data_IF_238499175980
#
_entry.id   IF_238499175980
#
_cell.length_a   1.000
_cell.length_b   1.000
_cell.length_c   1.000
_cell.angle_alpha   90.00
_cell.angle_beta   90.00
_cell.angle_gamma   90.00
#
_symmetry.space_group_name_H-M   'P 1'
#
loop_
_entity.id
_entity.type
_entity.pdbx_description
1 polymer ?
2 non-polymer ?
3 non-polymer ?
4 non-polymer ?
5 water ?
#
# COMPACT_ATOMS: atom_id res chain seq x y z
N UNK A 21 -13.16 -20.05 -9.89
CA UNK A 21 -13.36 -18.80 -10.67
C UNK A 21 -13.53 -17.48 -9.77
N UNK A 22 -12.97 -16.36 -10.23
CA UNK A 22 -12.93 -15.26 -9.35
C UNK A 22 -14.32 -14.66 -9.31
N UNK A 23 -14.66 -14.04 -8.20
CA UNK A 23 -15.88 -13.34 -8.07
C UNK A 23 -15.95 -12.17 -9.06
N UNK A 24 -14.81 -11.59 -9.43
CA UNK A 24 -14.75 -10.48 -10.38
C UNK A 24 -15.37 -10.91 -11.71
N UNK A 25 -15.21 -12.21 -12.04
CA UNK A 25 -15.65 -12.81 -13.30
C UNK A 25 -17.00 -13.50 -13.20
N UNK A 26 -17.57 -13.59 -12.02
CA UNK A 26 -18.76 -14.48 -11.84
C UNK A 26 -20.11 -13.80 -12.11
N UNK A 27 -20.13 -12.47 -12.16
CA UNK A 27 -21.35 -11.72 -12.38
C UNK A 27 -21.02 -10.59 -13.33
N UNK A 28 -22.06 -10.06 -13.99
CA UNK A 28 -21.90 -8.89 -14.78
C UNK A 28 -22.03 -7.67 -13.87
N UNK A 29 -20.93 -7.30 -13.22
CA UNK A 29 -20.95 -6.28 -12.18
C UNK A 29 -21.31 -4.95 -12.81
N UNK A 30 -21.01 -4.74 -14.09
CA UNK A 30 -21.37 -3.48 -14.76
C UNK A 30 -22.85 -3.22 -14.93
N UNK A 31 -23.69 -4.14 -14.53
CA UNK A 31 -25.10 -3.86 -14.41
C UNK A 31 -25.46 -3.01 -13.18
N UNK A 32 -24.57 -2.98 -12.19
CA UNK A 32 -24.73 -2.20 -10.98
C UNK A 32 -24.22 -0.79 -11.17
N UNK A 33 -24.71 0.15 -10.38
CA UNK A 33 -24.13 1.46 -10.31
C UNK A 33 -22.65 1.37 -9.92
N UNK A 34 -21.88 2.32 -10.47
CA UNK A 34 -20.47 2.40 -10.24
C UNK A 34 -20.10 3.74 -9.60
N UNK A 35 -19.10 3.75 -8.74
CA UNK A 35 -18.53 4.97 -8.24
C UNK A 35 -17.03 4.90 -8.33
N UNK A 36 -16.40 5.90 -8.95
CA UNK A 36 -14.97 6.00 -8.92
C UNK A 36 -14.55 6.49 -7.52
N UNK A 37 -13.60 5.81 -6.94
CA UNK A 37 -13.08 6.15 -5.60
C UNK A 37 -11.58 6.06 -5.62
N UNK A 38 -10.98 6.65 -4.59
CA UNK A 38 -9.59 6.40 -4.25
C UNK A 38 -9.54 5.54 -3.02
N UNK A 39 -8.90 4.40 -3.09
CA UNK A 39 -8.92 3.41 -2.00
C UNK A 39 -7.54 3.11 -1.55
N UNK A 40 -7.30 3.06 -0.28
CA UNK A 40 -6.19 2.63 0.56
C UNK A 40 -6.62 1.51 1.51
N UNK A 41 -5.54 0.81 2.06
CA UNK A 41 -5.79 -0.13 3.10
C UNK A 41 -5.55 0.44 4.46
N UNK A 42 -6.16 -0.18 5.46
CA UNK A 42 -5.92 0.15 6.85
C UNK A 42 -5.97 -1.14 7.66
N UNK A 43 -5.49 -1.03 8.92
CA UNK A 43 -5.64 -2.11 9.85
C UNK A 43 -6.25 -1.56 11.15
N UNK A 44 -6.47 -2.43 12.14
CA UNK A 44 -6.96 -1.96 13.44
C UNK A 44 -5.90 -1.26 14.24
N UNK A 45 -4.63 -1.36 13.83
CA UNK A 45 -3.56 -0.89 14.65
C UNK A 45 -3.42 0.61 14.76
N UNK A 46 -2.53 1.03 15.64
CA UNK A 46 -2.44 2.39 16.04
C UNK A 46 -2.10 3.31 14.92
N UNK A 47 -1.30 2.84 13.92
CA UNK A 47 -0.98 3.64 12.75
C UNK A 47 -2.21 4.17 12.06
N UNK A 48 -3.27 3.37 12.09
CA UNK A 48 -4.49 3.67 11.41
C UNK A 48 -5.54 4.28 12.30
N UNK A 49 -5.67 3.78 13.54
CA UNK A 49 -6.79 4.08 14.39
C UNK A 49 -6.45 4.80 15.65
N UNK A 50 -5.16 4.90 15.98
CA UNK A 50 -4.69 5.37 17.26
C UNK A 50 -4.83 4.45 18.43
N UNK A 51 -5.43 3.26 18.26
CA UNK A 51 -5.70 2.35 19.32
C UNK A 51 -4.63 1.32 19.43
N UNK A 52 -4.39 0.86 20.65
CA UNK A 52 -3.45 -0.19 20.90
C UNK A 52 -4.16 -1.49 21.28
N UNK A 53 -3.54 -2.65 20.96
CA UNK A 53 -4.10 -3.91 21.39
C UNK A 53 -4.15 -3.94 22.90
N UNK A 54 -5.18 -4.48 23.46
CA UNK A 54 -5.38 -4.32 24.92
C UNK A 54 -6.43 -3.29 25.27
N UNK A 55 -6.64 -2.30 24.41
CA UNK A 55 -7.76 -1.39 24.56
C UNK A 55 -9.06 -2.20 24.32
N UNK A 56 -10.03 -2.09 25.25
CA UNK A 56 -11.33 -2.76 25.00
C UNK A 56 -12.00 -2.34 23.68
N UNK A 57 -11.66 -1.14 23.15
CA UNK A 57 -12.23 -0.63 21.91
C UNK A 57 -11.38 -1.01 20.70
N UNK A 58 -10.30 -1.76 20.90
CA UNK A 58 -9.44 -2.17 19.78
C UNK A 58 -10.26 -2.98 18.82
N UNK A 59 -10.21 -2.66 17.54
CA UNK A 59 -10.90 -3.39 16.51
C UNK A 59 -12.34 -2.99 16.30
N UNK A 60 -12.87 -2.07 17.13
CA UNK A 60 -14.26 -1.67 17.04
C UNK A 60 -14.40 -0.52 16.02
N UNK A 61 -15.19 -0.72 14.98
CA UNK A 61 -15.46 0.26 14.00
C UNK A 61 -16.47 1.27 14.50
N UNK A 62 -16.61 2.37 13.69
CA UNK A 62 -17.61 3.38 13.97
C UNK A 62 -19.01 2.81 14.15
N UNK A 63 -19.38 1.81 13.36
CA UNK A 63 -20.71 1.20 13.42
C UNK A 63 -20.95 0.35 14.63
N UNK A 64 -19.89 -0.02 15.36
CA UNK A 64 -19.98 -0.91 16.48
C UNK A 64 -19.64 -2.37 16.16
N UNK A 65 -19.45 -2.75 14.90
CA UNK A 65 -19.02 -4.09 14.60
C UNK A 65 -17.49 -4.14 14.68
N UNK A 66 -16.94 -5.32 14.97
CA UNK A 66 -15.51 -5.48 14.88
C UNK A 66 -15.06 -5.58 13.45
N UNK A 67 -13.82 -5.10 13.21
CA UNK A 67 -13.22 -5.26 11.90
C UNK A 67 -13.23 -6.73 11.48
N UNK A 68 -13.36 -6.99 10.21
CA UNK A 68 -13.36 -8.33 9.68
C UNK A 68 -12.91 -8.34 8.25
N UNK A 69 -12.07 -9.34 7.93
CA UNK A 69 -11.69 -9.72 6.57
C UNK A 69 -12.33 -11.07 6.26
N UNK A 70 -13.28 -11.09 5.34
CA UNK A 70 -14.03 -12.32 5.02
C UNK A 70 -14.65 -12.09 3.66
N UNK A 71 -15.59 -12.99 3.27
CA UNK A 71 -16.32 -12.77 2.04
C UNK A 71 -16.88 -11.36 1.98
N UNK A 72 -17.53 -10.94 3.06
CA UNK A 72 -17.90 -9.54 3.27
C UNK A 72 -17.00 -9.00 4.33
N UNK A 73 -16.18 -7.99 4.00
CA UNK A 73 -15.24 -7.37 4.86
C UNK A 73 -15.72 -5.98 5.27
N UNK A 74 -15.29 -5.55 6.47
CA UNK A 74 -15.60 -4.19 6.86
C UNK A 74 -14.68 -3.20 6.17
N UNK A 75 -15.32 -2.15 5.62
CA UNK A 75 -14.58 -1.03 5.01
C UNK A 75 -14.99 0.27 5.61
N UNK A 76 -14.13 1.29 5.44
CA UNK A 76 -14.43 2.63 5.90
C UNK A 76 -14.73 3.54 4.70
N UNK A 77 -15.69 4.44 4.91
CA UNK A 77 -16.10 5.35 3.85
C UNK A 77 -16.58 6.63 4.50
N UNK A 78 -16.89 7.62 3.66
CA UNK A 78 -17.55 8.83 4.12
C UNK A 78 -19.04 8.57 4.10
N UNK A 79 -19.73 8.58 5.23
CA UNK A 79 -21.14 8.16 5.27
C UNK A 79 -22.05 9.07 4.47
N UNK A 80 -21.59 10.28 4.12
CA UNK A 80 -22.33 11.11 3.21
C UNK A 80 -22.34 10.66 1.77
N UNK A 81 -21.38 9.82 1.41
CA UNK A 81 -21.30 9.21 0.08
C UNK A 81 -21.86 7.80 0.14
N UNK A 82 -21.37 6.97 1.07
CA UNK A 82 -21.86 5.61 1.27
C UNK A 82 -22.25 5.48 2.71
N UNK A 83 -23.58 5.48 3.00
CA UNK A 83 -24.01 5.28 4.38
C UNK A 83 -23.50 4.01 4.99
N UNK A 84 -23.38 4.01 6.29
CA UNK A 84 -23.12 2.78 7.01
C UNK A 84 -24.11 1.70 6.61
N UNK A 85 -23.62 0.49 6.35
CA UNK A 85 -24.41 -0.61 5.87
C UNK A 85 -24.40 -0.80 4.35
N UNK A 86 -23.83 0.17 3.63
CA UNK A 86 -23.71 0.03 2.18
C UNK A 86 -22.85 -1.18 1.86
N UNK A 87 -23.29 -1.93 0.82
CA UNK A 87 -22.50 -3.02 0.26
C UNK A 87 -21.91 -2.58 -1.07
N UNK A 88 -20.62 -2.80 -1.16
CA UNK A 88 -19.82 -2.48 -2.32
C UNK A 88 -19.12 -3.71 -2.81
N UNK A 89 -18.83 -3.80 -4.13
CA UNK A 89 -17.90 -4.78 -4.63
C UNK A 89 -16.64 -4.01 -5.10
N UNK A 90 -15.49 -4.34 -4.51
CA UNK A 90 -14.25 -3.65 -4.76
C UNK A 90 -13.33 -4.63 -5.47
N UNK A 91 -13.10 -4.49 -6.76
CA UNK A 91 -12.23 -5.45 -7.49
C UNK A 91 -10.88 -5.55 -6.82
N UNK A 92 -10.39 -6.78 -6.76
CA UNK A 92 -9.14 -7.13 -6.18
C UNK A 92 -9.09 -7.03 -4.68
N UNK A 93 -10.25 -6.78 -4.06
CA UNK A 93 -10.37 -6.81 -2.61
C UNK A 93 -11.51 -7.75 -2.19
N UNK A 94 -12.69 -7.49 -2.71
CA UNK A 94 -13.86 -8.29 -2.38
C UNK A 94 -15.10 -7.46 -2.09
N UNK A 95 -16.11 -8.11 -1.62
CA UNK A 95 -17.30 -7.45 -1.14
C UNK A 95 -16.96 -6.73 0.17
N UNK A 96 -17.47 -5.51 0.28
CA UNK A 96 -17.28 -4.68 1.45
C UNK A 96 -18.58 -4.19 2.01
N UNK A 97 -18.66 -4.08 3.33
CA UNK A 97 -19.77 -3.46 3.99
C UNK A 97 -19.20 -2.23 4.69
N UNK A 98 -19.80 -1.09 4.40
CA UNK A 98 -19.35 0.17 5.01
C UNK A 98 -19.72 0.13 6.50
N UNK A 99 -18.68 0.06 7.31
CA UNK A 99 -18.83 -0.16 8.74
C UNK A 99 -18.04 0.82 9.56
N UNK A 100 -17.14 1.56 8.92
CA UNK A 100 -16.19 2.39 9.64
C UNK A 100 -16.08 3.72 8.94
N UNK A 101 -15.42 4.63 9.65
CA UNK A 101 -15.15 5.98 9.17
C UNK A 101 -13.70 6.32 9.48
N UNK A 102 -13.25 7.43 8.97
CA UNK A 102 -11.93 7.95 9.33
C UNK A 102 -11.83 9.40 9.05
N UNK A 103 -10.91 10.08 9.76
CA UNK A 103 -10.76 11.51 9.56
C UNK A 103 -10.27 11.88 8.20
N UNK A 104 -9.50 11.03 7.53
CA UNK A 104 -9.03 11.34 6.17
C UNK A 104 -9.93 10.74 5.09
N UNK A 105 -10.95 10.02 5.49
CA UNK A 105 -11.76 9.28 4.52
C UNK A 105 -13.02 10.14 4.27
N UNK A 106 -12.83 11.10 3.36
CA UNK A 106 -13.85 12.10 3.03
C UNK A 106 -14.03 12.11 1.49
N UNK A 107 -15.26 12.39 1.09
CA UNK A 107 -15.51 12.36 -0.36
C UNK A 107 -15.47 10.95 -0.90
N UNK A 108 -14.95 10.80 -2.11
CA UNK A 108 -14.93 9.52 -2.83
C UNK A 108 -13.68 8.73 -2.46
N UNK A 109 -13.60 8.41 -1.19
CA UNK A 109 -12.49 7.65 -0.56
C UNK A 109 -12.97 6.45 0.14
N UNK A 110 -12.22 5.36 0.05
CA UNK A 110 -12.46 4.18 0.84
C UNK A 110 -11.20 3.79 1.51
N UNK A 111 -11.37 3.20 2.74
CA UNK A 111 -10.26 2.50 3.43
C UNK A 111 -10.66 1.03 3.56
N UNK A 112 -9.84 0.13 3.05
CA UNK A 112 -10.17 -1.30 2.98
C UNK A 112 -9.43 -1.98 4.11
N UNK A 113 -10.15 -2.77 4.94
CA UNK A 113 -9.53 -3.41 6.09
C UNK A 113 -8.70 -4.62 5.69
N UNK A 114 -7.50 -4.65 6.26
CA UNK A 114 -6.62 -5.80 6.24
C UNK A 114 -6.16 -6.10 7.63
N UNK A 115 -5.82 -7.38 7.87
CA UNK A 115 -5.51 -7.79 9.23
C UNK A 115 -4.17 -7.24 9.71
N UNK A 116 -3.16 -7.15 8.86
CA UNK A 116 -1.83 -6.75 9.26
C UNK A 116 -1.35 -5.66 8.32
N UNK A 117 -0.33 -4.91 8.82
CA UNK A 117 0.32 -3.87 8.00
C UNK A 117 0.95 -4.49 6.75
N UNK A 118 1.61 -5.62 6.91
CA UNK A 118 2.21 -6.31 5.78
C UNK A 118 1.17 -6.72 4.74
N UNK A 119 -0.03 -7.12 5.19
CA UNK A 119 -1.08 -7.43 4.28
C UNK A 119 -1.48 -6.20 3.45
N UNK A 120 -1.55 -5.03 4.09
CA UNK A 120 -1.82 -3.83 3.31
C UNK A 120 -0.72 -3.63 2.22
N UNK A 121 0.52 -3.74 2.66
CA UNK A 121 1.64 -3.51 1.74
C UNK A 121 1.61 -4.50 0.59
N UNK A 122 1.30 -5.76 0.88
CA UNK A 122 1.42 -6.82 -0.11
C UNK A 122 0.16 -7.06 -0.90
N UNK A 123 -0.97 -6.96 -0.27
CA UNK A 123 -2.22 -7.28 -0.95
C UNK A 123 -2.92 -6.11 -1.55
N UNK A 124 -2.57 -4.90 -1.15
CA UNK A 124 -3.11 -3.76 -1.79
C UNK A 124 -2.04 -2.97 -2.47
N UNK A 125 -0.85 -2.83 -1.90
CA UNK A 125 0.17 -1.95 -2.42
C UNK A 125 1.04 -2.48 -3.49
N UNK A 126 1.16 -3.77 -3.66
CA UNK A 126 1.99 -4.35 -4.65
C UNK A 126 1.55 -3.99 -6.01
N UNK A 127 2.44 -3.57 -6.83
CA UNK A 127 2.13 -3.06 -8.20
C UNK A 127 3.19 -3.63 -9.13
N UNK A 128 2.78 -4.14 -10.26
CA UNK A 128 3.71 -4.54 -11.28
C UNK A 128 3.94 -3.39 -12.24
N UNK A 129 5.19 -3.06 -12.50
CA UNK A 129 5.47 -1.96 -13.34
C UNK A 129 6.87 -2.07 -13.93
N UNK A 130 7.10 -1.32 -14.99
CA UNK A 130 8.43 -1.17 -15.53
C UNK A 130 9.24 -0.14 -14.81
N UNK A 131 10.49 -0.49 -14.48
CA UNK A 131 11.49 0.46 -13.97
C UNK A 131 12.64 0.55 -14.93
N UNK A 132 13.33 1.67 -14.88
CA UNK A 132 14.42 1.89 -15.81
C UNK A 132 15.74 1.75 -15.09
N UNK A 133 16.66 1.02 -15.71
CA UNK A 133 17.95 0.70 -15.13
C UNK A 133 18.96 1.70 -15.66
N UNK A 134 19.31 2.67 -14.83
CA UNK A 134 20.14 3.77 -15.20
C UNK A 134 21.64 3.40 -15.13
N UNK A 135 22.04 2.69 -14.10
CA UNK A 135 23.40 2.31 -13.90
C UNK A 135 23.45 1.06 -13.06
N UNK A 136 24.17 0.05 -13.48
CA UNK A 136 24.37 -1.12 -12.64
C UNK A 136 25.34 -0.86 -11.52
N UNK A 137 25.02 -1.30 -10.32
CA UNK A 137 25.89 -1.10 -9.19
C UNK A 137 27.07 -2.05 -9.16
N UNK A 138 28.06 -1.67 -8.32
CA UNK A 138 29.27 -2.46 -8.07
C UNK A 138 29.20 -3.39 -6.88
N UNK A 139 28.11 -3.34 -6.12
CA UNK A 139 28.01 -4.07 -4.93
C UNK A 139 28.18 -3.30 -3.66
N UNK A 140 28.58 -2.04 -3.73
CA UNK A 140 28.74 -1.21 -2.57
C UNK A 140 28.21 0.21 -2.87
N UNK A 141 27.80 0.90 -1.82
CA UNK A 141 27.33 2.28 -1.90
C UNK A 141 27.68 2.92 -0.58
N UNK A 142 28.20 4.14 -0.58
CA UNK A 142 28.52 4.84 0.64
C UNK A 142 27.60 6.08 0.82
N UNK A 143 27.58 6.59 2.07
CA UNK A 143 26.87 7.82 2.38
C UNK A 143 27.30 8.96 1.46
N UNK A 144 28.61 9.11 1.30
CA UNK A 144 29.14 10.17 0.48
C UNK A 144 28.65 10.07 -0.97
N UNK A 145 28.60 8.85 -1.51
CA UNK A 145 28.15 8.68 -2.88
C UNK A 145 26.65 8.99 -3.00
N UNK A 146 25.86 8.56 -2.00
CA UNK A 146 24.44 8.90 -2.02
C UNK A 146 24.14 10.39 -1.91
N UNK A 147 24.95 11.06 -1.09
CA UNK A 147 24.85 12.51 -0.95
C UNK A 147 25.23 13.18 -2.25
N UNK A 148 26.32 12.74 -2.90
CA UNK A 148 26.69 13.35 -4.14
C UNK A 148 25.58 13.20 -5.23
N UNK A 149 24.93 12.03 -5.29
CA UNK A 149 23.83 11.87 -6.21
C UNK A 149 22.72 12.84 -5.90
N UNK A 150 22.38 12.97 -4.64
CA UNK A 150 21.34 13.89 -4.24
C UNK A 150 21.62 15.37 -4.51
N UNK A 151 22.90 15.71 -4.58
CA UNK A 151 23.32 17.08 -4.90
C UNK A 151 23.51 17.34 -6.36
N UNK A 152 23.28 16.38 -7.24
CA UNK A 152 23.49 16.55 -8.70
C UNK A 152 22.90 17.86 -9.14
N UNK A 153 23.71 18.73 -9.73
CA UNK A 153 23.22 20.10 -9.98
C UNK A 153 22.08 20.23 -10.96
N UNK A 154 22.17 19.48 -12.03
CA UNK A 154 21.24 19.48 -13.18
C UNK A 154 19.92 18.89 -12.73
N UNK A 155 19.85 18.24 -11.54
CA UNK A 155 18.61 17.64 -11.11
C UNK A 155 17.98 18.33 -9.93
N UNK A 156 18.62 19.40 -9.41
CA UNK A 156 18.08 20.11 -8.27
C UNK A 156 16.71 20.71 -8.55
N UNK A 157 16.48 21.05 -9.82
CA UNK A 157 15.17 21.59 -10.24
C UNK A 157 14.01 20.60 -9.97
N UNK A 158 14.32 19.30 -9.89
CA UNK A 158 13.28 18.28 -9.61
C UNK A 158 13.15 17.96 -8.12
N UNK A 159 14.12 18.33 -7.31
CA UNK A 159 14.31 17.66 -6.00
C UNK A 159 13.27 17.91 -4.92
N UNK A 160 12.68 19.09 -4.92
CA UNK A 160 11.75 19.33 -3.82
C UNK A 160 10.42 18.59 -3.94
N UNK A 161 10.20 17.92 -5.07
CA UNK A 161 9.06 17.04 -5.21
C UNK A 161 9.25 15.72 -4.43
N UNK A 162 10.47 15.46 -3.97
CA UNK A 162 10.84 14.17 -3.29
C UNK A 162 11.22 14.30 -1.85
N UNK A 163 11.70 15.48 -1.46
CA UNK A 163 11.88 15.66 -0.01
C UNK A 163 10.67 15.91 0.84
N UNK A 164 10.70 15.29 2.02
CA UNK A 164 9.54 15.30 2.92
C UNK A 164 9.54 16.67 3.67
N UNK A 165 10.72 17.16 4.01
CA UNK A 165 10.82 18.39 4.77
C UNK A 165 10.82 19.58 3.78
N UNK A 166 9.92 20.53 4.02
CA UNK A 166 9.77 21.82 3.28
C UNK A 166 11.07 22.60 3.35
N UNK B 21 8.46 20.34 -15.34
CA UNK B 21 7.96 18.97 -15.71
C UNK B 21 8.15 17.98 -14.56
N UNK B 22 7.24 17.03 -14.47
CA UNK B 22 7.62 15.87 -13.72
C UNK B 22 8.89 15.27 -14.34
N UNK B 23 9.70 14.69 -13.49
CA UNK B 23 10.83 13.95 -13.90
C UNK B 23 10.46 12.85 -14.94
N UNK B 24 9.25 12.30 -14.78
CA UNK B 24 8.77 11.23 -15.66
C UNK B 24 8.74 11.72 -17.09
N UNK B 25 8.53 13.05 -17.29
CA UNK B 25 8.41 13.71 -18.56
C UNK B 25 9.69 14.40 -19.04
N UNK B 26 10.69 14.46 -18.20
CA UNK B 26 11.81 15.28 -18.51
C UNK B 26 12.87 14.65 -19.42
N UNK B 27 12.85 13.32 -19.50
CA UNK B 27 13.84 12.56 -20.25
C UNK B 27 13.14 11.44 -20.97
N UNK B 28 13.77 10.97 -22.04
CA UNK B 28 13.23 9.84 -22.80
C UNK B 28 13.74 8.58 -22.08
N UNK B 29 13.05 8.21 -21.01
CA UNK B 29 13.52 7.11 -20.18
C UNK B 29 13.59 5.80 -20.93
N UNK B 30 12.77 5.63 -21.96
CA UNK B 30 12.74 4.41 -22.79
C UNK B 30 13.97 4.21 -23.61
N UNK B 31 14.90 5.11 -23.59
CA UNK B 31 16.21 4.86 -24.10
C UNK B 31 17.08 3.94 -23.17
N UNK B 32 16.76 3.87 -21.90
CA UNK B 32 17.44 3.02 -20.93
C UNK B 32 16.83 1.62 -20.96
N UNK B 33 17.61 0.66 -20.47
CA UNK B 33 17.05 -0.65 -20.25
C UNK B 33 15.94 -0.60 -19.21
N UNK B 34 15.03 -1.52 -19.37
CA UNK B 34 13.86 -1.62 -18.55
C UNK B 34 13.75 -3.03 -17.93
N UNK B 35 13.20 -3.05 -16.74
CA UNK B 35 12.91 -4.32 -16.09
C UNK B 35 11.49 -4.24 -15.48
N UNK B 36 10.66 -5.24 -15.83
CA UNK B 36 9.39 -5.35 -15.13
C UNK B 36 9.62 -5.94 -13.75
N UNK B 37 9.07 -5.29 -12.76
CA UNK B 37 9.17 -5.69 -11.36
C UNK B 37 7.83 -5.57 -10.67
N UNK B 38 7.75 -6.22 -9.52
CA UNK B 38 6.65 -6.01 -8.59
C UNK B 38 7.21 -5.21 -7.41
N UNK B 39 6.60 -4.11 -7.09
CA UNK B 39 7.12 -3.18 -6.08
C UNK B 39 6.07 -2.90 -5.01
N UNK B 40 6.53 -2.84 -3.79
CA UNK B 40 5.82 -2.46 -2.58
C UNK B 40 6.59 -1.36 -1.90
N UNK B 41 5.96 -0.77 -0.87
CA UNK B 41 6.66 0.16 -0.02
C UNK B 41 7.03 -0.45 1.31
N UNK B 42 8.06 0.11 1.96
CA UNK B 42 8.46 -0.29 3.29
C UNK B 42 8.92 0.95 4.05
N UNK B 43 9.04 0.75 5.39
CA UNK B 43 9.62 1.81 6.24
C UNK B 43 10.76 1.20 7.06
N UNK B 44 11.41 2.02 7.84
CA UNK B 44 12.42 1.49 8.77
C UNK B 44 11.83 0.74 9.95
N UNK B 45 10.54 0.89 10.17
CA UNK B 45 9.93 0.36 11.35
C UNK B 45 9.84 -1.14 11.46
N UNK B 46 9.41 -1.56 12.64
CA UNK B 46 9.49 -2.99 13.00
C UNK B 46 8.64 -3.89 12.06
N UNK B 47 7.52 -3.37 11.57
CA UNK B 47 6.65 -4.14 10.69
C UNK B 47 7.44 -4.58 9.42
N UNK B 48 8.42 -3.77 9.00
CA UNK B 48 9.24 -4.04 7.82
C UNK B 48 10.54 -4.73 8.16
N UNK B 49 11.19 -4.27 9.23
CA UNK B 49 12.58 -4.58 9.48
C UNK B 49 12.87 -5.39 10.69
N UNK B 50 11.90 -5.52 11.58
CA UNK B 50 12.11 -6.12 12.87
C UNK B 50 12.79 -5.26 13.90
N UNK B 51 13.18 -4.04 13.57
CA UNK B 51 13.94 -3.15 14.47
C UNK B 51 13.05 -2.02 14.95
N UNK B 52 13.49 -1.51 16.12
CA UNK B 52 12.87 -0.37 16.76
C UNK B 52 13.83 0.74 16.99
N UNK B 53 13.30 1.99 17.07
CA UNK B 53 14.17 3.09 17.38
C UNK B 53 14.94 2.76 18.64
N UNK B 54 16.15 3.13 18.66
CA UNK B 54 17.03 2.77 19.83
C UNK B 54 17.98 1.66 19.48
N UNK B 55 17.55 0.74 18.57
CA UNK B 55 18.39 -0.38 18.11
C UNK B 55 19.54 0.25 17.33
N UNK B 56 20.73 -0.31 17.50
CA UNK B 56 21.90 0.26 16.82
C UNK B 56 21.80 0.31 15.28
N UNK B 57 21.14 -0.69 14.74
CA UNK B 57 21.00 -0.77 13.29
C UNK B 57 19.69 -0.22 12.78
N UNK B 58 18.89 0.40 13.65
CA UNK B 58 17.67 1.01 13.20
C UNK B 58 17.93 2.05 12.09
N UNK B 59 17.20 1.96 10.99
CA UNK B 59 17.31 2.93 9.94
C UNK B 59 18.46 2.63 8.96
N UNK B 60 19.26 1.59 9.25
CA UNK B 60 20.40 1.26 8.40
C UNK B 60 20.05 0.18 7.47
N UNK B 61 20.30 0.38 6.19
CA UNK B 61 20.10 -0.62 5.16
C UNK B 61 21.20 -1.67 5.15
N UNK B 62 21.00 -2.75 4.34
CA UNK B 62 22.00 -3.77 4.15
C UNK B 62 23.36 -3.24 3.77
N UNK B 63 23.35 -2.23 2.91
CA UNK B 63 24.58 -1.60 2.42
C UNK B 63 25.35 -0.81 3.48
N UNK B 64 24.69 -0.48 4.57
CA UNK B 64 25.23 0.36 5.60
C UNK B 64 24.73 1.80 5.56
N UNK B 65 24.18 2.28 4.44
CA UNK B 65 23.68 3.65 4.37
C UNK B 65 22.35 3.70 5.11
N UNK B 66 22.06 4.88 5.64
CA UNK B 66 20.78 5.17 6.25
C UNK B 66 19.70 5.26 5.16
N UNK B 67 18.50 4.76 5.51
CA UNK B 67 17.38 4.95 4.66
C UNK B 67 17.20 6.43 4.32
N UNK B 68 16.71 6.71 3.16
CA UNK B 68 16.51 8.10 2.69
C UNK B 68 15.43 8.14 1.66
N UNK B 69 14.54 9.15 1.85
CA UNK B 69 13.57 9.59 0.84
C UNK B 69 14.03 10.98 0.32
N UNK B 70 14.44 11.03 -0.89
CA UNK B 70 14.98 12.30 -1.46
C UNK B 70 14.95 12.14 -2.99
N UNK B 71 15.61 13.08 -3.66
CA UNK B 71 15.73 12.95 -5.15
C UNK B 71 16.17 11.53 -5.51
N UNK B 72 17.24 11.08 -4.85
CA UNK B 72 17.65 9.68 -4.92
C UNK B 72 17.37 9.01 -3.60
N UNK B 73 16.41 8.08 -3.59
CA UNK B 73 15.97 7.40 -2.42
C UNK B 73 16.55 6.00 -2.36
N UNK B 74 16.72 5.50 -1.11
CA UNK B 74 17.16 4.12 -0.94
C UNK B 74 16.04 3.11 -1.21
N UNK B 75 16.32 2.08 -2.01
CA UNK B 75 15.38 1.02 -2.25
C UNK B 75 16.02 -0.34 -1.97
N UNK B 76 15.15 -1.32 -1.82
CA UNK B 76 15.55 -2.68 -1.57
C UNK B 76 15.33 -3.51 -2.78
N UNK B 77 16.26 -4.43 -3.12
CA UNK B 77 16.15 -5.29 -4.24
C UNK B 77 16.84 -6.62 -3.93
N UNK B 78 16.67 -7.55 -4.87
CA UNK B 78 17.49 -8.81 -4.80
C UNK B 78 18.81 -8.50 -5.50
N UNK B 79 19.95 -8.52 -4.78
CA UNK B 79 21.22 -8.18 -5.40
C UNK B 79 21.61 -9.02 -6.58
N UNK B 80 21.02 -10.20 -6.75
CA UNK B 80 21.23 -11.06 -7.92
C UNK B 80 20.66 -10.43 -9.17
N UNK B 81 19.67 -9.54 -9.02
CA UNK B 81 19.01 -8.87 -10.15
C UNK B 81 19.54 -7.44 -10.30
N UNK B 82 19.58 -6.72 -9.17
CA UNK B 82 20.11 -5.37 -9.15
C UNK B 82 21.15 -5.30 -8.05
N UNK B 83 22.46 -5.30 -8.40
CA UNK B 83 23.46 -5.22 -7.33
C UNK B 83 23.28 -3.93 -6.50
N UNK B 84 23.77 -4.00 -5.29
CA UNK B 84 23.88 -2.79 -4.48
C UNK B 84 24.60 -1.71 -5.27
N UNK B 85 24.06 -0.51 -5.19
CA UNK B 85 24.56 0.63 -5.93
C UNK B 85 23.86 0.88 -7.25
N UNK B 86 23.01 -0.03 -7.68
CA UNK B 86 22.29 0.18 -8.91
C UNK B 86 21.37 1.39 -8.82
N UNK B 87 21.34 2.21 -9.87
CA UNK B 87 20.46 3.36 -9.94
C UNK B 87 19.29 3.01 -10.86
N UNK B 88 18.08 3.22 -10.35
CA UNK B 88 16.85 2.95 -11.05
C UNK B 88 16.03 4.21 -11.14
N UNK B 89 15.17 4.29 -12.15
CA UNK B 89 14.10 5.26 -12.14
C UNK B 89 12.77 4.50 -12.05
N UNK B 90 12.00 4.81 -11.00
CA UNK B 90 10.75 4.11 -10.67
C UNK B 90 9.62 5.12 -10.82
N UNK B 91 8.84 5.00 -11.89
CA UNK B 91 7.74 5.97 -12.08
C UNK B 91 6.79 6.00 -10.89
N UNK B 92 6.43 7.21 -10.56
CA UNK B 92 5.55 7.57 -9.44
C UNK B 92 6.17 7.33 -8.07
N UNK B 93 7.48 7.14 -8.06
CA UNK B 93 8.29 7.11 -6.86
C UNK B 93 9.51 8.04 -6.95
N UNK B 94 10.32 7.81 -7.98
CA UNK B 94 11.49 8.59 -8.18
C UNK B 94 12.71 7.78 -8.50
N UNK B 95 13.86 8.46 -8.52
CA UNK B 95 15.13 7.78 -8.66
C UNK B 95 15.42 6.98 -7.40
N UNK B 96 15.92 5.80 -7.58
CA UNK B 96 16.26 4.90 -6.49
C UNK B 96 17.68 4.42 -6.60
N UNK B 97 18.32 4.20 -5.45
CA UNK B 97 19.61 3.55 -5.39
C UNK B 97 19.38 2.30 -4.58
N UNK B 98 19.77 1.17 -5.16
CA UNK B 98 19.63 -0.11 -4.48
C UNK B 98 20.62 -0.18 -3.33
N UNK B 99 20.11 -0.10 -2.11
CA UNK B 99 20.90 -0.02 -0.90
C UNK B 99 20.53 -1.07 0.09
N UNK B 100 19.40 -1.74 -0.10
CA UNK B 100 18.83 -2.59 0.92
C UNK B 100 18.41 -3.92 0.30
N UNK B 101 18.09 -4.86 1.17
CA UNK B 101 17.60 -6.20 0.82
C UNK B 101 16.42 -6.52 1.75
N UNK B 102 15.79 -7.68 1.51
CA UNK B 102 14.73 -8.10 2.41
C UNK B 102 14.43 -9.54 2.21
N UNK B 103 13.83 -10.13 3.24
CA UNK B 103 13.50 -11.58 3.18
C UNK B 103 12.56 -12.02 2.09
N UNK B 104 11.64 -11.13 1.72
CA UNK B 104 10.69 -11.41 0.66
C UNK B 104 11.13 -10.77 -0.70
N UNK B 105 12.20 -10.09 -0.70
CA UNK B 105 12.56 -9.32 -1.86
C UNK B 105 13.49 -10.20 -2.70
N UNK B 106 12.86 -11.06 -3.51
CA UNK B 106 13.53 -12.07 -4.31
C UNK B 106 13.07 -11.97 -5.74
N UNK B 107 14.02 -12.20 -6.65
CA UNK B 107 13.65 -12.06 -8.06
C UNK B 107 13.36 -10.64 -8.43
N UNK B 108 12.38 -10.47 -9.32
CA UNK B 108 12.10 -9.15 -9.88
C UNK B 108 11.15 -8.36 -8.98
N UNK B 109 11.60 -8.09 -7.79
CA UNK B 109 10.89 -7.40 -6.70
C UNK B 109 11.66 -6.24 -6.22
N UNK B 110 10.98 -5.15 -5.87
CA UNK B 110 11.57 -3.98 -5.22
C UNK B 110 10.72 -3.64 -4.03
N UNK B 111 11.39 -3.14 -3.00
CA UNK B 111 10.75 -2.48 -1.88
C UNK B 111 11.21 -1.01 -1.85
N UNK B 112 10.28 -0.09 -1.87
CA UNK B 112 10.53 1.36 -2.01
C UNK B 112 10.40 1.97 -0.62
N UNK B 113 11.45 2.71 -0.19
CA UNK B 113 11.40 3.30 1.15
C UNK B 113 10.51 4.53 1.25
N UNK B 114 9.70 4.55 2.30
CA UNK B 114 8.92 5.68 2.73
C UNK B 114 9.18 5.91 4.21
N UNK B 115 9.00 7.16 4.65
CA UNK B 115 9.32 7.49 6.02
C UNK B 115 8.36 6.92 7.03
N UNK B 116 7.09 6.85 6.72
CA UNK B 116 6.07 6.39 7.64
C UNK B 116 5.12 5.37 7.01
N UNK B 117 4.47 4.61 7.86
CA UNK B 117 3.48 3.62 7.40
C UNK B 117 2.39 4.29 6.58
N UNK B 118 1.87 5.43 7.08
CA UNK B 118 0.86 6.16 6.35
C UNK B 118 1.34 6.61 5.00
N UNK B 119 2.63 7.00 4.88
CA UNK B 119 3.14 7.35 3.58
C UNK B 119 3.11 6.13 2.62
N UNK B 120 3.43 4.97 3.13
CA UNK B 120 3.27 3.75 2.26
C UNK B 120 1.82 3.61 1.82
N UNK B 121 0.91 3.70 2.78
CA UNK B 121 -0.50 3.53 2.46
C UNK B 121 -0.96 4.54 1.46
N UNK B 122 -0.53 5.77 1.62
CA UNK B 122 -1.09 6.88 0.84
C UNK B 122 -0.33 7.20 -0.43
N UNK B 123 0.95 7.06 -0.44
CA UNK B 123 1.73 7.42 -1.57
C UNK B 123 2.08 6.30 -2.49
N UNK B 124 1.96 5.06 -2.01
CA UNK B 124 2.15 3.93 -2.87
C UNK B 124 0.85 3.18 -2.97
N UNK B 125 0.07 3.04 -1.93
CA UNK B 125 -1.07 2.17 -1.91
C UNK B 125 -2.35 2.73 -2.50
N UNK B 126 -2.50 4.02 -2.52
CA UNK B 126 -3.71 4.63 -2.97
C UNK B 126 -3.93 4.30 -4.43
N UNK B 127 -5.11 3.84 -4.77
CA UNK B 127 -5.45 3.43 -6.14
C UNK B 127 -6.79 4.07 -6.43
N UNK B 128 -6.91 4.68 -7.61
CA UNK B 128 -8.19 5.15 -8.08
C UNK B 128 -8.83 4.06 -8.93
N UNK B 129 -10.04 3.67 -8.58
CA UNK B 129 -10.71 2.60 -9.26
C UNK B 129 -12.22 2.73 -9.17
N UNK B 130 -12.91 2.02 -10.03
CA UNK B 130 -14.36 1.90 -9.95
C UNK B 130 -14.72 0.80 -8.99
N UNK B 131 -15.68 1.15 -8.12
CA UNK B 131 -16.31 0.14 -7.27
C UNK B 131 -17.78 0.09 -7.57
N UNK B 132 -18.41 -1.06 -7.26
CA UNK B 132 -19.81 -1.28 -7.66
C UNK B 132 -20.66 -1.14 -6.41
N UNK B 133 -21.74 -0.39 -6.52
CA UNK B 133 -22.62 -0.11 -5.35
C UNK B 133 -23.74 -1.09 -5.45
N UNK B 134 -23.71 -2.08 -4.57
CA UNK B 134 -24.67 -3.19 -4.59
C UNK B 134 -25.95 -2.86 -3.85
N UNK B 135 -25.81 -2.20 -2.70
CA UNK B 135 -26.96 -1.86 -1.87
C UNK B 135 -26.59 -0.66 -1.02
N UNK B 136 -27.38 0.38 -1.11
CA UNK B 136 -27.21 1.52 -0.22
C UNK B 136 -27.60 1.21 1.21
N UNK B 137 -26.76 1.61 2.15
CA UNK B 137 -27.01 1.37 3.54
C UNK B 137 -28.07 2.26 4.12
N UNK B 138 -28.52 1.84 5.32
CA UNK B 138 -29.51 2.57 6.13
C UNK B 138 -28.95 3.39 7.26
N UNK B 139 -27.61 3.30 7.48
CA UNK B 139 -27.01 3.94 8.60
C UNK B 139 -26.57 3.07 9.77
N UNK B 140 -26.89 1.77 9.69
CA UNK B 140 -26.54 0.80 10.75
C UNK B 140 -26.12 -0.51 10.16
N UNK B 141 -25.22 -1.24 10.88
CA UNK B 141 -24.89 -2.60 10.54
C UNK B 141 -24.60 -3.24 11.88
N UNK B 142 -25.02 -4.48 12.08
CA UNK B 142 -24.81 -5.25 13.30
C UNK B 142 -23.98 -6.49 13.01
N UNK B 143 -23.45 -7.06 14.09
CA UNK B 143 -22.67 -8.32 13.94
C UNK B 143 -23.51 -9.41 13.33
N UNK B 144 -24.75 -9.50 13.78
CA UNK B 144 -25.59 -10.58 13.21
C UNK B 144 -25.84 -10.43 11.74
N UNK B 145 -26.07 -9.15 11.30
CA UNK B 145 -26.22 -8.89 9.87
C UNK B 145 -24.99 -9.24 9.09
N UNK B 146 -23.83 -8.83 9.61
CA UNK B 146 -22.58 -9.13 8.95
C UNK B 146 -22.34 -10.63 8.85
N UNK B 147 -22.71 -11.37 9.89
CA UNK B 147 -22.58 -12.81 9.89
C UNK B 147 -23.48 -13.43 8.82
N UNK B 148 -24.73 -12.96 8.77
CA UNK B 148 -25.68 -13.44 7.75
C UNK B 148 -25.18 -13.21 6.35
N UNK B 149 -24.59 -12.01 6.11
CA UNK B 149 -24.00 -11.74 4.82
C UNK B 149 -22.92 -12.73 4.52
N UNK B 150 -22.01 -12.94 5.49
CA UNK B 150 -20.93 -13.85 5.25
C UNK B 150 -21.31 -15.31 5.07
N UNK B 151 -22.51 -15.67 5.57
CA UNK B 151 -23.06 -17.01 5.40
C UNK B 151 -23.89 -17.20 4.13
N UNK B 152 -24.02 -16.18 3.27
CA UNK B 152 -24.85 -16.26 2.09
C UNK B 152 -24.57 -17.56 1.40
N UNK B 153 -25.61 -18.40 1.19
CA UNK B 153 -25.33 -19.73 0.71
C UNK B 153 -24.72 -19.77 -0.67
N UNK B 154 -25.26 -18.96 -1.59
CA UNK B 154 -24.87 -18.96 -2.98
C UNK B 154 -23.46 -18.36 -3.16
N UNK B 155 -22.87 -17.80 -2.10
CA UNK B 155 -21.55 -17.20 -2.25
C UNK B 155 -20.51 -17.98 -1.49
N UNK B 156 -20.88 -19.09 -0.81
CA UNK B 156 -19.92 -19.84 -0.08
C UNK B 156 -18.83 -20.36 -0.97
N UNK B 157 -19.17 -20.68 -2.21
CA UNK B 157 -18.17 -21.19 -3.17
C UNK B 157 -16.98 -20.24 -3.33
N UNK B 158 -17.18 -18.94 -3.08
CA UNK B 158 -16.14 -17.93 -3.25
C UNK B 158 -15.38 -17.61 -1.95
N UNK B 159 -15.91 -18.03 -0.83
CA UNK B 159 -15.52 -17.46 0.42
C UNK B 159 -14.10 -17.74 0.93
N UNK B 160 -13.59 -18.93 0.65
CA UNK B 160 -12.26 -19.28 1.11
C UNK B 160 -11.14 -18.47 0.52
N UNK B 161 -11.40 -17.76 -0.56
CA UNK B 161 -10.42 -16.81 -1.14
C UNK B 161 -10.25 -15.55 -0.36
N UNK B 162 -11.17 -15.30 0.57
CA UNK B 162 -11.19 -14.04 1.36
C UNK B 162 -10.82 -14.25 2.82
N UNK B 163 -11.08 -15.42 3.37
CA UNK B 163 -10.56 -15.70 4.68
C UNK B 163 -9.09 -16.01 4.79
N UNK B 164 -8.47 -15.47 5.83
CA UNK B 164 -7.08 -15.71 6.10
C UNK B 164 -6.90 -17.09 6.70
N UNK B 165 -7.83 -17.52 7.54
CA UNK B 165 -7.68 -18.85 8.18
C UNK B 165 -8.11 -19.89 7.18
N UNK B 166 -7.20 -20.86 6.97
CA UNK B 166 -7.46 -22.10 6.21
C UNK B 166 -8.64 -22.84 6.82
#
# INVERSE_FOLDING_TARGET
RLKALQQKQTQTTSAAEDKTKPLEEAFDWDEYPVQRVTATGYTAGAESTGKNPGDPLYGLTYSGVKVKRDLYSTVAADPSVFPIGTILFIPNYGLGVVADTGSAIKGNRLDLYFETVKDVYNEWGKKTLDVYVIKKGTGKITEDELEKLNETKSLQVFRNQYKTVKE
RLKALQQKQTQTTSAAEDKTKPLEEAFDWDEYPVQRVTATGYTAGAESTGKNPGDPLYGLTYSGVKVKRDLYSTVAADPSVFPIGTILFIPNYGLGVVADTGSAIKGNRLDLYFETVKDVYNEWGKKTLDVYVIKKGTGKITEDELEKLNETKSLQVFRNQYKTVKE
#
